data_IF_454464600383
#
_entry.id   IF_454464600383
#
_cell.length_a   1.000
_cell.length_b   1.000
_cell.length_c   1.000
_cell.angle_alpha   90.00
_cell.angle_beta   90.00
_cell.angle_gamma   90.00
#
_symmetry.space_group_name_H-M   'P 1'
#
loop_
_entity.id
_entity.type
_entity.pdbx_description
1 polymer ?
#
# COMPACT_ATOMS: atom_id res chain seq x y z
N UNK A 1 -3.71 20.06 4.96
CA UNK A 1 -4.21 19.26 6.01
C UNK A 1 -5.03 20.29 7.17
N UNK A 2 -4.67 21.04 8.04
CA UNK A 2 -5.63 21.30 9.08
C UNK A 2 -7.02 22.37 8.19
N UNK A 3 -6.84 22.96 7.26
CA UNK A 3 -7.97 23.31 6.55
C UNK A 3 -8.80 22.58 5.99
N UNK A 4 -8.84 21.50 5.08
CA UNK A 4 -9.26 19.82 4.97
C UNK A 4 -9.93 19.49 6.21
N UNK A 5 -9.28 19.24 7.54
CA UNK A 5 -9.74 18.61 8.75
C UNK A 5 -11.23 19.64 9.06
N UNK A 6 -10.87 21.33 9.25
CA UNK A 6 -11.75 22.27 9.47
C UNK A 6 -12.49 21.97 8.83
N UNK A 7 -12.50 21.69 7.30
CA UNK A 7 -13.69 21.60 6.42
C UNK A 7 -14.70 20.58 6.88
N UNK A 8 -13.98 19.36 6.84
CA UNK A 8 -14.84 18.14 7.69
C UNK A 8 -15.81 17.79 8.80
N UNK A 9 -14.76 18.74 9.53
CA UNK A 9 -15.60 19.36 11.06
C UNK A 9 -16.65 20.24 10.81
N UNK A 10 -16.80 21.09 9.24
CA UNK A 10 -18.13 22.13 8.89
C UNK A 10 -19.09 20.99 8.78
N UNK A 11 -18.65 19.83 7.38
CA UNK A 11 -19.57 19.87 6.76
C UNK A 11 -20.37 18.58 7.44
N UNK A 12 -19.80 17.75 8.91
CA UNK A 12 -20.24 16.46 9.59
C UNK A 12 -20.79 17.42 11.03
N UNK A 13 -20.58 18.57 10.83
CA UNK A 13 -21.03 19.34 12.38
C UNK A 13 -20.43 18.96 13.75
N UNK A 14 -19.40 18.76 13.26
CA UNK A 14 -18.37 17.97 14.55
C UNK A 14 -17.28 18.31 14.71
N UNK A 15 -16.75 18.48 15.80
CA UNK A 15 -15.24 18.90 15.89
C UNK A 15 -14.18 17.19 15.50
N UNK A 16 -14.96 16.22 16.17
CA UNK A 16 -13.85 15.26 15.38
C UNK A 16 -14.38 14.25 14.46
N UNK A 17 -14.63 14.59 13.41
CA UNK A 17 -15.14 13.81 12.23
C UNK A 17 -14.64 12.58 12.21
N UNK A 18 -13.53 12.18 13.01
CA UNK A 18 -13.05 11.02 13.20
C UNK A 18 -13.56 9.83 13.44
N UNK A 19 -14.28 9.85 14.64
CA UNK A 19 -15.45 9.76 15.70
C UNK A 19 -16.60 9.98 16.02
N UNK A 20 -17.25 10.72 15.36
CA UNK A 20 -18.57 11.36 15.16
C UNK A 20 -19.05 11.83 14.15
N UNK A 21 -18.08 11.35 12.68
CA UNK A 21 -18.73 11.91 11.58
C UNK A 21 -19.32 10.73 10.77
N UNK A 22 -19.79 11.93 9.51
CA UNK A 22 -20.85 10.74 8.59
C UNK A 22 -20.03 10.00 7.91
N UNK A 23 -18.55 9.79 7.96
CA UNK A 23 -17.98 9.01 7.15
C UNK A 23 -16.58 8.44 8.13
N UNK A 24 -17.23 7.85 9.40
CA UNK A 24 -16.61 7.70 10.44
C UNK A 24 -15.30 6.53 10.09
N UNK A 25 -15.42 5.66 9.14
CA UNK A 25 -14.38 4.84 8.77
C UNK A 25 -13.55 5.26 7.56
N UNK A 26 -14.37 6.11 6.48
CA UNK A 26 -13.73 6.70 5.00
C UNK A 26 -13.34 8.08 5.31
N UNK A 27 -12.97 8.80 6.94
CA UNK A 27 -12.85 9.98 7.11
C UNK A 27 -11.68 10.31 6.27
N UNK A 28 -10.30 9.18 6.67
CA UNK A 28 -9.06 9.68 6.24
C UNK A 28 -9.02 9.61 4.77
N UNK A 29 -9.52 9.30 3.83
CA UNK A 29 -9.92 9.27 2.54
C UNK A 29 -10.13 10.84 2.05
N UNK A 30 -11.09 11.52 2.80
CA UNK A 30 -11.25 13.05 2.16
C UNK A 30 -10.09 13.57 2.67
N UNK A 31 -9.16 13.46 3.48
CA UNK A 31 -7.90 14.09 4.36
C UNK A 31 -6.71 14.34 3.00
N UNK A 32 -7.41 14.72 1.73
CA UNK A 32 -6.31 14.68 0.75
C UNK A 32 -5.22 15.05 0.45
N UNK A 33 -4.53 15.96 1.51
CA UNK A 33 -3.54 16.34 1.66
C UNK A 33 -3.11 17.41 0.57
N UNK A 34 -1.27 17.52 0.01
CA UNK A 34 -1.29 17.67 -1.16
C UNK A 34 -1.03 17.28 -2.43
N UNK A 35 -1.19 15.81 -2.08
CA UNK A 35 -1.15 14.92 -3.64
C UNK A 35 -2.66 14.43 -4.07
N UNK A 36 -3.43 15.23 -3.48
CA UNK A 36 -4.88 14.98 -4.06
C UNK A 36 -5.31 13.89 -3.48
N UNK A 37 -4.59 12.78 -3.03
CA UNK A 37 -4.89 11.45 -2.65
C UNK A 37 -4.35 11.45 -1.27
N UNK A 38 -5.14 10.70 -0.34
CA UNK A 38 -4.44 10.69 1.26
C UNK A 38 -4.02 9.54 1.37
N UNK A 39 -3.89 8.34 0.32
CA UNK A 39 -2.79 7.36 0.41
C UNK A 39 -1.34 7.82 -0.16
N UNK A 40 -1.57 8.26 -1.29
CA UNK A 40 0.04 9.49 -1.88
C UNK A 40 0.46 9.88 -0.10
N UNK A 41 -0.50 10.58 0.07
CA UNK A 41 0.14 11.56 1.34
C UNK A 41 0.93 10.65 2.57
N UNK A 42 -0.40 9.72 2.79
CA UNK A 42 0.38 8.81 4.04
C UNK A 42 1.51 8.22 3.49
N UNK A 43 1.68 7.22 2.41
CA UNK A 43 3.09 6.61 2.34
C UNK A 43 4.50 7.32 2.35
N UNK A 44 4.10 9.23 1.66
CA UNK A 44 5.10 9.97 1.49
C UNK A 44 5.46 9.82 3.05
N UNK A 45 4.28 10.47 3.63
CA UNK A 45 4.48 11.30 5.23
C UNK A 45 5.31 9.73 6.03
N UNK A 46 5.23 8.56 6.09
CA UNK A 46 5.26 7.39 6.24
C UNK A 46 6.92 7.70 6.33
N UNK A 47 7.33 7.52 4.72
CA UNK A 47 8.98 8.20 4.34
C UNK A 47 9.70 8.83 5.04
N UNK A 48 8.86 9.85 5.60
CA UNK A 48 9.07 11.40 6.74
C UNK A 48 9.45 10.56 7.86
N UNK A 49 7.87 9.92 7.99
CA UNK A 49 8.63 9.66 9.31
C UNK A 49 9.73 8.60 9.78
N UNK A 50 10.23 7.67 8.86
CA UNK A 50 10.98 6.99 9.29
C UNK A 50 12.38 8.08 9.47
N UNK A 51 12.61 9.17 7.72
CA UNK A 51 13.24 9.83 8.12
C UNK A 51 13.67 10.57 9.32
N UNK A 52 12.82 11.35 9.80
CA UNK A 52 13.23 11.85 10.83
C UNK A 52 13.37 11.36 12.28
N UNK A 53 12.61 9.93 12.78
CA UNK A 53 12.55 9.21 13.24
C UNK A 53 14.27 8.28 13.63
N UNK A 54 14.68 8.35 12.46
CA UNK A 54 16.28 7.47 12.20
C UNK A 54 16.96 9.15 12.68
N UNK A 55 16.83 10.23 12.49
CA UNK A 55 17.71 11.11 12.98
C UNK A 55 17.84 11.69 14.06
N UNK A 56 16.97 11.57 14.87
CA UNK A 56 16.44 11.78 16.35
C UNK A 56 15.69 13.17 16.03
N UNK A 57 14.82 13.67 15.07
CA UNK A 57 14.59 14.66 15.07
C UNK A 57 12.63 14.81 15.79
N UNK A 58 12.42 14.16 16.69
CA UNK A 58 11.17 14.02 17.07
C UNK A 58 10.54 15.10 16.82
N UNK A 59 10.50 16.01 16.93
CA UNK A 59 9.45 17.28 16.70
C UNK A 59 8.58 17.01 15.24
N UNK A 60 9.52 16.87 14.13
CA UNK A 60 9.20 16.24 12.38
C UNK A 60 8.77 15.35 12.52
N UNK A 61 9.11 14.14 13.40
CA UNK A 61 8.76 12.98 13.54
C UNK A 61 7.14 12.72 13.68
N UNK A 62 7.14 13.46 14.90
CA UNK A 62 5.50 13.22 15.88
C UNK A 62 4.24 14.36 14.26
N UNK A 63 5.25 15.64 13.59
CA UNK A 63 4.36 16.27 12.76
C UNK A 63 3.75 15.10 11.32
N UNK A 64 4.81 14.20 10.99
CA UNK A 64 4.63 13.22 9.80
C UNK A 64 4.20 11.76 10.55
N UNK A 65 3.89 11.69 11.38
CA UNK A 65 3.08 10.84 12.02
C UNK A 65 1.54 11.14 12.21
N UNK A 66 1.57 12.12 12.29
CA UNK A 66 0.20 13.20 12.63
C UNK A 66 -0.22 13.07 11.36
N UNK A 67 0.32 13.16 10.06
CA UNK A 67 0.11 13.28 8.93
C UNK A 67 -0.12 11.85 8.45
N UNK A 68 0.42 11.03 9.10
CA UNK A 68 -0.45 9.58 8.92
C UNK A 68 -1.54 9.17 9.84
N UNK A 69 -1.60 9.81 10.34
CA UNK A 69 -3.08 9.38 11.61
C UNK A 69 -4.30 9.95 10.85
N UNK A 70 -4.07 11.31 10.22
CA UNK A 70 -5.01 12.30 9.60
C UNK A 70 -5.15 11.41 8.18
N UNK A 71 -4.44 11.07 7.24
CA UNK A 71 -4.49 10.87 6.11
C UNK A 71 -4.84 8.95 5.60
N UNK A 72 -5.67 8.66 7.22
CA UNK A 72 -5.21 7.45 7.09
C UNK A 72 -5.90 6.35 6.12
N UNK A 73 -5.07 5.99 5.35
CA UNK A 73 -5.30 4.26 4.77
C UNK A 73 -5.04 2.98 5.67
N UNK A 74 -6.10 2.43 5.76
CA UNK A 74 -6.18 1.82 7.12
C UNK A 74 -5.01 0.34 6.68
N UNK A 75 -5.10 0.28 5.74
CA UNK A 75 -3.80 -1.46 5.24
C UNK A 75 -2.58 -0.73 5.33
N UNK A 76 -2.53 0.59 4.76
CA UNK A 76 -1.15 1.45 4.78
C UNK A 76 -1.10 1.16 6.55
N UNK A 77 -1.53 2.20 7.42
CA UNK A 77 -1.44 2.27 8.84
C UNK A 77 -0.94 0.25 8.75
N UNK A 78 -1.62 -0.83 9.17
CA UNK A 78 -1.36 -2.45 9.28
C UNK A 78 0.19 -2.24 8.73
N UNK A 79 0.72 -1.76 7.15
CA UNK A 79 1.46 -2.40 6.82
C UNK A 79 2.69 -1.77 7.50
N UNK A 80 2.93 -0.26 7.85
CA UNK A 80 3.40 0.72 8.44
C UNK A 80 4.19 0.26 9.57
N UNK A 81 2.83 -0.22 10.76
CA UNK A 81 2.90 -1.01 11.82
C UNK A 81 3.66 -2.12 12.37
N UNK A 82 3.46 -2.86 10.92
CA UNK A 82 4.23 -4.24 10.47
C UNK A 82 5.82 -4.40 10.62
N UNK A 83 5.80 -3.31 9.37
CA UNK A 83 7.62 -2.75 9.21
C UNK A 83 7.67 -2.34 10.51
N UNK A 84 7.50 -1.67 10.87
CA UNK A 84 8.27 -1.21 12.42
C UNK A 84 8.45 -1.82 13.35
N UNK A 85 7.49 -3.15 13.72
CA UNK A 85 7.65 -4.21 14.26
C UNK A 85 8.60 -5.07 13.87
N UNK A 86 8.88 -5.32 12.55
CA UNK A 86 9.77 -6.36 12.15
C UNK A 86 11.00 -5.49 12.53
N UNK A 87 11.49 -4.09 11.89
CA UNK A 87 12.54 -3.36 12.08
C UNK A 87 12.92 -3.63 13.51
N UNK A 88 12.19 -2.96 14.68
CA UNK A 88 12.64 -2.81 15.87
C UNK A 88 12.83 -4.50 16.20
N UNK A 89 12.32 -5.34 16.37
CA UNK A 89 12.26 -6.88 16.80
C UNK A 89 13.70 -7.39 15.87
N UNK A 90 14.11 -7.12 14.51
CA UNK A 90 15.48 -7.55 14.01
C UNK A 90 16.82 -6.63 14.08
N UNK A 91 16.26 -5.29 14.71
CA UNK A 91 17.15 -4.20 14.46
C UNK A 91 18.27 -4.84 15.91
N UNK A 92 19.67 -4.33 16.10
CA UNK A 92 20.49 -4.21 16.77
C UNK A 92 20.08 -2.82 17.87
N UNK A 93 19.90 -2.19 17.40
CA UNK A 93 19.21 -0.79 18.13
C UNK A 93 18.67 -0.82 19.89
N UNK A 94 17.55 -1.86 19.72
CA UNK A 94 17.13 -2.00 20.63
C UNK A 94 17.01 -3.13 21.62
N UNK A 95 17.97 -3.20 22.93
CA UNK A 95 18.13 -3.87 23.61
C UNK A 95 17.02 -5.20 23.94
N UNK A 96 17.45 -6.48 24.03
CA UNK A 96 16.11 -7.58 24.16
C UNK A 96 15.22 -7.06 25.11
N UNK A 97 15.47 -6.68 26.35
CA UNK A 97 14.56 -5.78 27.12
C UNK A 97 13.39 -4.90 26.71
N UNK A 98 13.90 -3.89 25.59
CA UNK A 98 13.26 -3.13 25.32
C UNK A 98 12.35 -3.90 24.00
N UNK A 99 12.62 -4.71 23.47
CA UNK A 99 12.52 -6.15 22.44
C UNK A 99 11.02 -5.83 23.22
N UNK A 100 10.96 -6.87 24.06
CA UNK A 100 10.08 -7.34 25.58
C UNK A 100 9.00 -6.56 25.44
N UNK A 101 9.14 -5.44 26.01
CA UNK A 101 8.33 -4.26 26.14
C UNK A 101 7.77 -3.69 25.19
N UNK A 102 8.20 -3.80 23.42
CA UNK A 102 7.20 -3.13 22.93
C UNK A 102 6.42 -4.22 22.60
N UNK A 103 7.11 -5.53 22.33
CA UNK A 103 5.77 -6.79 22.07
C UNK A 103 4.61 -6.57 23.27
N UNK A 104 5.14 -6.45 24.57
CA UNK A 104 4.05 -6.13 25.63
C UNK A 104 2.86 -5.40 25.42
N UNK A 105 3.43 -4.26 24.48
CA UNK A 105 2.49 -3.20 24.28
C UNK A 105 1.70 -3.13 23.35
N UNK A 106 2.22 -4.28 21.93
CA UNK A 106 1.69 -4.19 20.74
C UNK A 106 0.48 -4.99 21.31
N UNK A 107 0.67 -6.27 22.09
CA UNK A 107 -0.29 -7.05 22.75
C UNK A 107 -1.30 -6.39 23.15
N UNK A 108 -1.20 -5.41 24.79
CA UNK A 108 -2.03 -4.90 25.23
C UNK A 108 -2.94 -4.22 23.83
N UNK A 109 -2.33 -3.38 23.30
CA UNK A 109 -2.66 -2.32 21.82
C UNK A 109 -4.48 -3.39 21.34
N UNK A 110 -3.63 -4.32 20.89
CA UNK A 110 -4.84 -5.57 20.16
C UNK A 110 -6.21 -5.82 21.29
N UNK A 111 -5.53 -5.88 22.26
CA UNK A 111 -6.38 -5.99 23.55
C UNK A 111 -7.31 -4.87 23.75
N UNK A 112 -6.88 -3.66 23.87
CA UNK A 112 -7.81 -2.18 23.65
C UNK A 112 -8.07 -2.34 22.38
N UNK A 113 -7.84 -2.90 21.45
CA UNK A 113 -8.78 -2.71 19.88
C UNK A 113 -9.84 -3.36 19.96
N UNK A 114 -9.86 -4.76 20.42
CA UNK A 114 -11.06 -5.65 20.82
C UNK A 114 -11.67 -5.45 21.89
N UNK A 115 -11.71 -4.44 22.96
CA UNK A 115 -12.51 -4.08 23.58
C UNK A 115 -13.03 -2.76 23.53
N UNK A 116 -12.51 -1.83 22.59
CA UNK A 116 -13.11 -0.71 22.49
C UNK A 116 -13.82 -0.82 20.51
N UNK A 117 -13.55 -1.74 20.31
CA UNK A 117 -13.83 -1.60 19.19
C UNK A 117 -13.86 -3.24 18.16
N UNK A 118 -15.38 -3.83 18.96
CA UNK A 118 -15.45 -5.18 18.73
C UNK A 118 -16.05 -5.21 17.45
N UNK A 119 -16.32 -4.26 16.53
CA UNK A 119 -16.73 -4.69 15.16
C UNK A 119 -15.38 -4.51 14.39
N UNK A 120 -14.54 -3.69 14.87
CA UNK A 120 -13.06 -4.45 13.93
C UNK A 120 -12.65 -5.51 14.09
N UNK A 121 -12.65 -5.56 15.37
CA UNK A 121 -12.13 -7.42 15.04
C UNK A 121 -13.14 -8.38 14.40
N UNK A 122 -14.74 -8.34 14.48
CA UNK A 122 -15.56 -9.41 13.79
C UNK A 122 -15.08 -8.70 12.09
N UNK A 123 -14.91 -7.49 11.89
CA UNK A 123 -13.51 -7.29 10.07
C UNK A 123 -12.98 -7.80 9.80
N UNK A 124 -12.16 -7.71 11.06
CA UNK A 124 -10.68 -8.69 10.86
C UNK A 124 -10.88 -10.36 10.76
N UNK A 125 -11.49 -10.78 12.08
CA UNK A 125 -12.33 -11.91 11.51
C UNK A 125 -13.12 -12.84 10.44
N UNK A 126 -13.82 -11.73 10.05
CA UNK A 126 -14.81 -12.40 8.81
C UNK A 126 -13.62 -12.55 7.05
N UNK A 127 -12.57 -11.20 7.20
CA UNK A 127 -11.70 -11.46 6.05
C UNK A 127 -10.67 -12.67 6.68
N UNK A 128 -10.02 -12.62 7.64
CA UNK A 128 -9.62 -13.95 7.92
C UNK A 128 -10.17 -15.37 7.94
N UNK A 129 -11.46 -15.38 7.82
CA UNK A 129 -11.89 -16.24 7.78
C UNK A 129 -11.93 -17.11 6.48
N UNK A 130 -12.73 -15.53 5.42
CA UNK A 130 -12.66 -15.80 4.14
C UNK A 130 -11.62 -16.64 3.23
N UNK A 131 -10.05 -16.08 3.87
CA UNK A 131 -9.18 -16.71 3.77
C UNK A 131 -9.34 -17.86 3.27
N UNK A 132 -9.61 -19.01 4.26
CA UNK A 132 -10.13 -20.45 4.28
C UNK A 132 -11.01 -21.02 4.25
N UNK A 133 -11.81 -19.93 3.68
CA UNK A 133 -13.41 -20.45 3.35
C UNK A 133 -13.89 -20.82 1.93
N UNK A 134 -14.45 -20.92 1.30
CA UNK A 134 -15.07 -21.89 0.10
C UNK A 134 -14.79 -20.32 -1.10
N UNK A 135 -15.04 -19.32 -0.25
CA UNK A 135 -14.77 -18.16 -1.10
C UNK A 135 -13.50 -16.89 -0.73
N UNK A 136 -12.50 -17.19 -1.08
CA UNK A 136 -11.25 -15.87 -0.78
C UNK A 136 -11.28 -14.72 -1.12
N UNK A 137 -10.76 -14.00 -0.40
CA UNK A 137 -10.31 -12.79 -0.98
C UNK A 137 -10.15 -12.49 -2.21
N UNK A 138 -10.83 -11.58 -3.19
CA UNK A 138 -10.55 -11.58 -4.69
C UNK A 138 -8.98 -10.76 -4.44
N UNK A 139 -8.75 -10.11 -3.81
CA UNK A 139 -6.59 -9.95 -3.85
C UNK A 139 -6.08 -11.28 -3.93
N UNK A 140 -6.28 -12.50 -3.23
CA UNK A 140 -5.64 -13.45 -3.13
C UNK A 140 -6.10 -14.34 -4.51
N UNK A 141 -7.08 -14.18 -5.11
CA UNK A 141 -7.62 -14.85 -5.73
C UNK A 141 -6.78 -14.17 -7.32
N UNK A 142 -6.53 -13.15 -7.13
CA UNK A 142 -5.83 -12.25 -8.30
C UNK A 142 -4.23 -13.06 -8.48
N UNK A 143 -3.91 -13.08 -7.43
CA UNK A 143 -2.87 -13.36 -7.33
C UNK A 143 -2.20 -14.98 -8.01
N UNK A 144 -3.57 -15.87 -7.97
CA UNK A 144 -4.06 -17.16 -8.25
C UNK A 144 -3.89 -16.79 -9.57
N UNK A 145 -4.85 -16.11 -10.21
CA UNK A 145 -4.91 -15.88 -11.66
C UNK A 145 -3.75 -15.47 -12.63
N UNK A 146 -2.81 -14.48 -11.87
CA UNK A 146 -2.05 -14.26 -12.50
C UNK A 146 -1.17 -15.45 -12.63
N UNK A 147 -0.60 -16.36 -11.11
CA UNK A 147 0.14 -17.35 -11.63
C UNK A 147 -0.10 -18.46 -12.50
N UNK A 148 -1.42 -18.79 -12.58
CA UNK A 148 -1.60 -19.18 -13.21
C UNK A 148 -2.04 -19.00 -15.17
N UNK A 149 -2.22 -18.25 -15.18
CA UNK A 149 -1.92 -17.39 -16.44
C UNK A 149 -0.18 -17.25 -16.76
N UNK A 150 0.26 -16.66 -15.70
CA UNK A 150 1.92 -17.13 -16.33
C UNK A 150 2.78 -18.32 -16.23
N UNK A 151 1.77 -19.28 -15.63
CA UNK A 151 2.19 -20.88 -15.77
C UNK A 151 1.58 -21.40 -16.85
N UNK A 152 0.72 -21.28 -17.51
CA UNK A 152 0.15 -21.61 -18.47
C UNK A 152 1.04 -22.08 -20.05
N UNK A 153 1.64 -21.15 -20.26
CA UNK A 153 2.49 -21.49 -21.38
C UNK A 153 3.79 -20.74 -21.57
N UNK A 154 4.79 -20.86 -22.41
CA UNK A 154 6.26 -20.40 -22.47
C UNK A 154 6.34 -19.17 -22.75
N UNK A 155 5.22 -18.42 -23.34
CA UNK A 155 5.25 -17.25 -23.81
C UNK A 155 4.65 -16.25 -22.80
N UNK A 156 3.71 -16.64 -22.46
CA UNK A 156 2.96 -16.19 -20.72
C UNK A 156 4.28 -16.11 -19.96
N UNK A 157 4.70 -17.22 -19.41
CA UNK A 157 6.06 -17.06 -19.13
C UNK A 157 6.95 -16.14 -19.26
N UNK A 158 7.29 -16.15 -19.98
CA UNK A 158 8.59 -15.10 -20.46
C UNK A 158 8.30 -13.65 -20.66
N UNK A 159 7.51 -13.13 -21.35
CA UNK A 159 6.72 -11.93 -21.46
C UNK A 159 5.50 -11.35 -20.57
N UNK A 160 4.91 -12.38 -19.99
CA UNK A 160 3.48 -11.96 -19.80
C UNK A 160 2.73 -11.43 -20.75
N UNK A 161 1.49 -10.86 -20.59
CA UNK A 161 0.16 -10.67 -21.40
C UNK A 161 0.66 -9.15 -22.25
N UNK A 162 1.38 -8.62 -22.09
CA UNK A 162 2.24 -7.30 -22.35
C UNK A 162 1.32 -6.06 -21.69
N UNK A 163 2.15 -5.08 -22.03
CA UNK A 163 1.76 -3.94 -20.89
C UNK A 163 0.28 -3.26 -21.49
N UNK A 164 -0.86 -3.14 -20.18
CA UNK A 164 -2.16 -2.59 -20.26
C UNK A 164 -2.94 -3.78 -20.50
N UNK A 165 -2.79 -5.41 -20.40
CA UNK A 165 -3.62 -6.23 -21.25
C UNK A 165 -3.81 -7.12 -19.67
N UNK A 166 -3.45 -6.97 -18.84
CA UNK A 166 -3.62 -8.17 -17.27
C UNK A 166 -4.46 -7.28 -16.15
N UNK A 167 -3.24 -6.57 -15.70
CA UNK A 167 -3.25 -6.34 -13.91
C UNK A 167 -2.69 -4.96 -14.29
N UNK A 168 -2.80 -3.87 -14.93
CA UNK A 168 -2.47 -2.69 -14.57
C UNK A 168 -3.53 -1.55 -14.31
N UNK A 169 -3.10 -0.80 -13.40
CA UNK A 169 -4.33 0.67 -13.54
C UNK A 169 -4.60 1.44 -14.71
N UNK A 170 -3.46 0.94 -15.90
CA UNK A 170 -3.90 0.95 -17.74
C UNK A 170 -4.93 0.73 -18.24
N UNK A 171 -5.12 -1.08 -17.73
CA UNK A 171 -5.94 -2.02 -18.17
C UNK A 171 -7.17 -1.67 -17.42
N UNK A 172 -7.36 -1.65 -16.27
CA UNK A 172 -8.73 -0.91 -15.73
C UNK A 172 -9.31 0.52 -16.02
N UNK A 173 -8.37 1.37 -16.35
CA UNK A 173 -8.84 2.98 -16.86
C UNK A 173 -9.09 2.73 -18.64
N UNK A 174 -8.70 1.73 -19.14
CA UNK A 174 -8.91 1.79 -20.85
C UNK A 174 -9.97 1.11 -20.98
N UNK A 175 -10.27 -0.15 -20.08
CA UNK A 175 -11.66 -0.81 -20.18
C UNK A 175 -13.13 0.35 -20.12
N UNK A 176 -13.11 0.98 -19.95
CA UNK A 176 -14.58 2.04 -19.46
C UNK A 176 -14.89 2.15 -18.12
N UNK A 177 -14.80 1.14 -17.82
CA UNK A 177 -15.90 0.65 -16.28
C UNK A 177 -14.85 1.52 -15.67
N UNK A 178 -13.84 2.07 -14.87
CA UNK A 178 -12.97 2.38 -14.06
C UNK A 178 -12.94 4.33 -13.98
N UNK A 179 -13.36 4.57 -15.16
CA UNK A 179 -13.10 5.76 -14.86
C UNK A 179 -14.48 6.56 -15.83
N UNK A 180 -15.08 6.98 -15.29
CA UNK A 180 -16.25 8.01 -16.26
C UNK A 180 -15.65 8.68 -17.25
N UNK A 181 -14.86 9.50 -17.32
CA UNK A 181 -14.13 10.79 -18.37
C UNK A 181 -13.18 9.79 -19.30
N UNK A 182 -13.42 8.43 -19.51
CA UNK A 182 -12.58 7.78 -20.51
C UNK A 182 -13.01 8.06 -21.53
N UNK A 183 -13.01 8.03 -22.88
CA UNK A 183 -13.26 7.91 -24.47
C UNK A 183 -13.96 6.39 -24.85
N UNK A 184 -15.19 6.61 -24.92
CA UNK A 184 -15.55 5.46 -24.87
C UNK A 184 -15.21 4.93 -26.79
N UNK A 185 -14.93 5.63 -27.41
CA UNK A 185 -13.95 5.45 -28.80
C UNK A 185 -12.81 4.90 -28.62
N UNK A 186 -11.73 4.81 -27.39
CA UNK A 186 -10.73 4.12 -27.04
C UNK A 186 -11.09 3.19 -25.93
N UNK A 187 -11.97 2.86 -25.65
CA UNK A 187 -12.19 1.76 -24.65
C UNK A 187 -11.56 0.47 -25.38
N UNK A 188 -10.51 -0.03 -24.72
CA UNK A 188 -10.42 -1.73 -24.89
C UNK A 188 -9.94 -2.22 -23.49
N UNK A 189 -10.17 -3.37 -23.74
CA UNK A 189 -9.76 -4.56 -22.55
C UNK A 189 -9.69 -6.11 -23.63
N UNK A 190 -8.37 -6.78 -23.18
CA UNK A 190 -7.73 -7.69 -23.63
C UNK A 190 -8.39 -8.95 -23.21
N UNK A 191 -8.89 -9.87 -23.87
CA UNK A 191 -9.64 -11.33 -23.24
C UNK A 191 -8.60 -11.58 -21.67
N UNK A 192 -7.24 -11.55 -21.65
CA UNK A 192 -7.02 -12.37 -20.68
C UNK A 192 -7.12 -11.45 -19.04
N UNK A 193 -7.18 -10.00 -19.71
CA UNK A 193 -7.59 -8.83 -18.86
C UNK A 193 -9.01 -9.34 -17.99
N UNK A 194 -9.85 -9.56 -19.27
CA UNK A 194 -11.34 -9.70 -18.84
C UNK A 194 -12.04 -10.75 -18.25
N UNK A 195 -11.23 -12.24 -18.50
CA UNK A 195 -11.50 -13.10 -17.74
C UNK A 195 -10.66 -13.83 -16.42
N UNK A 196 -9.56 -12.68 -16.20
CA UNK A 196 -9.21 -12.60 -15.15
C UNK A 196 -9.73 -11.43 -13.88
N UNK A 197 -9.05 -10.29 -14.01
CA UNK A 197 -8.81 -9.04 -12.91
C UNK A 197 -9.86 -8.62 -13.58
N UNK A 198 -10.75 -8.07 -14.36
CA UNK A 198 -11.54 -7.61 -14.32
C UNK A 198 -13.02 -7.93 -13.65
N UNK A 199 -12.89 -9.60 -13.49
CA UNK A 199 -13.71 -10.11 -13.46
C UNK A 199 -14.21 -9.81 -11.94
N UNK A 200 -12.96 -9.53 -10.87
CA UNK A 200 -12.53 -9.24 -9.71
C UNK A 200 -13.26 -8.00 -9.07
N UNK A 201 -13.61 -7.08 -10.11
CA UNK A 201 -13.37 -5.68 -9.90
C UNK A 201 -13.75 -4.66 -11.20
N UNK A 202 -14.98 -4.34 -11.09
CA UNK A 202 -16.39 -3.68 -11.92
C UNK A 202 -17.06 -3.36 -10.89
N UNK A 203 -18.11 -1.85 -11.93
CA UNK A 203 -19.09 -1.19 -11.26
C UNK A 203 -19.86 -2.14 -10.83
N UNK A 204 -20.01 -3.56 -11.58
CA UNK A 204 -21.38 -4.67 -10.87
C UNK A 204 -20.92 -5.15 -9.39
N UNK A 205 -19.53 -5.69 -9.47
CA UNK A 205 -19.21 -6.06 -8.36
C UNK A 205 -19.12 -5.14 -7.10
N UNK A 206 -18.89 -3.55 -7.69
CA UNK A 206 -18.67 -2.69 -6.15
C UNK A 206 -20.04 -2.14 -5.64
N UNK A 207 -20.83 -2.54 -6.66
CA UNK A 207 -22.65 -2.02 -6.37
C UNK A 207 -22.55 -2.78 -5.04
N UNK A 208 -22.45 -4.20 -5.00
CA UNK A 208 -22.64 -4.81 -3.41
C UNK A 208 -21.97 -4.13 -2.44
N UNK A 209 -22.24 -4.61 -1.34
CA UNK A 209 -21.94 -3.29 -0.12
C UNK A 209 -20.60 -4.22 0.62
N UNK A 210 -19.97 -3.37 0.95
CA UNK A 210 -18.55 -3.89 1.70
C UNK A 210 -17.65 -4.62 0.68
N UNK A 211 -17.82 -4.61 -0.69
CA UNK A 211 -16.91 -5.56 -1.58
C UNK A 211 -15.77 -4.60 -2.09
N UNK A 212 -15.54 -3.14 -1.68
CA UNK A 212 -14.81 -2.07 -1.90
C UNK A 212 -13.48 -1.78 -1.60
N UNK A 213 -13.20 -2.70 -0.12
CA UNK A 213 -12.31 -2.91 0.50
C UNK A 213 -10.96 -3.44 -0.20
N UNK A 214 -9.95 -3.24 0.86
CA UNK A 214 -8.52 -3.04 -0.15
C UNK A 214 -8.37 -4.91 0.15
N UNK A 215 -8.91 -5.75 0.74
CA UNK A 215 -9.00 -7.02 1.05
C UNK A 215 -9.36 -7.77 -0.67
N UNK A 216 -10.24 -6.59 -1.16
CA UNK A 216 -11.00 -7.67 -2.66
C UNK A 216 -10.53 -6.51 -3.63
N UNK A 217 -9.74 -5.35 -3.33
CA UNK A 217 -9.04 -4.86 -4.78
C UNK A 217 -8.08 -6.09 -5.46
N UNK A 218 -8.07 -6.53 -6.96
CA UNK A 218 -7.19 -6.92 -7.21
C UNK A 218 -5.78 -7.10 -8.02
N UNK A 219 -6.19 -5.34 -7.19
CA UNK A 219 -4.67 -4.59 -7.27
C UNK A 219 -3.10 -4.84 -6.67
N UNK A 220 -2.02 -4.45 -7.23
CA UNK A 220 -0.87 -5.17 -7.16
C UNK A 220 -0.08 -5.01 -8.18
N UNK A 221 1.41 -4.44 -7.66
CA UNK A 221 2.18 -4.35 -8.60
C UNK A 221 3.05 -5.54 -9.17
N UNK A 222 3.30 -6.64 -8.41
CA UNK A 222 3.45 -7.40 -8.08
C UNK A 222 2.35 -8.49 -9.64
N UNK A 223 1.33 -8.18 -9.60
CA UNK A 223 0.06 -9.12 -10.38
C UNK A 223 0.95 -8.39 -11.99
N UNK A 224 0.91 -7.14 -11.56
CA UNK A 224 1.38 -6.09 -13.07
C UNK A 224 2.40 -6.52 -13.82
N UNK A 225 3.57 -6.75 -12.67
CA UNK A 225 4.96 -7.29 -12.94
C UNK A 225 4.93 -9.07 -13.51
N UNK A 226 4.36 -10.24 -12.99
CA UNK A 226 4.37 -11.09 -12.96
C UNK A 226 2.65 -11.15 -14.54
N UNK A 227 2.10 -11.00 -14.50
CA UNK A 227 0.88 -11.16 -15.21
C UNK A 227 0.91 -10.33 -16.79
N UNK A 228 1.88 -8.83 -16.60
CA UNK A 228 1.86 -8.17 -17.82
C UNK A 228 2.87 -8.34 -18.62
N UNK A 229 4.00 -8.76 -17.67
CA UNK A 229 5.92 -8.75 -18.00
C UNK A 229 6.35 -9.73 -17.94
N UNK A 230 5.58 -10.78 -17.62
CA UNK A 230 6.29 -12.55 -16.97
C UNK A 230 7.90 -12.46 -16.50
N UNK A 231 8.26 -12.88 -16.99
CA UNK A 231 9.88 -13.35 -16.31
C UNK A 231 10.96 -12.13 -16.35
N UNK A 232 10.68 -11.38 -17.30
CA UNK A 232 11.05 -9.80 -17.97
C UNK A 232 10.99 -9.13 -17.27
N UNK A 233 9.36 -8.78 -16.68
CA UNK A 233 8.90 -8.08 -15.55
C UNK A 233 9.89 -8.12 -14.41
N UNK A 234 10.03 -9.28 -13.80
CA UNK A 234 10.70 -9.47 -12.86
C UNK A 234 11.93 -9.37 -12.71
N UNK A 235 13.10 -10.02 -13.66
CA UNK A 235 14.40 -9.57 -14.43
C UNK A 235 14.74 -7.87 -13.73
N UNK A 236 13.71 -6.76 -14.56
CA UNK A 236 13.99 -5.67 -14.74
C UNK A 236 13.80 -5.24 -13.38
N UNK A 237 12.78 -5.66 -12.69
CA UNK A 237 12.68 -5.40 -11.51
C UNK A 237 13.65 -5.26 -10.29
N UNK A 238 14.46 -6.35 -10.32
CA UNK A 238 15.57 -6.92 -9.44
C UNK A 238 16.69 -6.24 -10.12
N UNK A 239 16.75 -5.68 -11.30
CA UNK A 239 17.73 -4.79 -11.90
C UNK A 239 17.33 -3.04 -11.50
N UNK A 240 16.01 -2.94 -11.15
CA UNK A 240 15.94 -1.45 -10.60
C UNK A 240 16.49 -1.47 -9.43
N UNK A 241 15.81 -2.57 -8.41
CA UNK A 241 16.36 -2.80 -7.02
C UNK A 241 17.72 -3.32 -6.64
N UNK A 242 18.89 -3.69 -7.63
CA UNK A 242 20.05 -3.84 -7.42
C UNK A 242 20.84 -3.25 -6.64
N UNK A 243 20.75 -1.42 -7.00
CA UNK A 243 21.60 -0.78 -6.37
C UNK A 243 20.89 -0.25 -4.85
N UNK A 244 19.87 -0.24 -4.62
CA UNK A 244 19.75 -0.27 -2.91
C UNK A 244 19.72 -2.03 -2.30
N UNK A 245 19.60 -2.43 -3.03
CA UNK A 245 20.14 -3.73 -2.40
C UNK A 245 21.04 -4.25 -1.95
N UNK A 246 22.40 -3.78 -2.83
CA UNK A 246 23.55 -3.65 -2.90
C UNK A 246 24.31 -2.87 -1.75
N UNK A 247 23.45 -1.85 -1.52
CA UNK A 247 23.59 -0.53 -0.29
C UNK A 247 23.30 -0.98 0.95
N UNK A 248 22.21 -2.36 0.99
CA UNK A 248 21.65 -2.40 2.23
C UNK A 248 21.61 -2.57 3.38
N UNK A 249 22.70 -2.66 3.64
CA UNK A 249 23.43 -2.90 4.72
C UNK A 249 23.78 -1.72 5.73
N UNK A 250 23.84 -0.12 4.67
CA UNK A 250 24.25 0.78 4.74
C UNK A 250 22.88 1.72 4.88
N UNK A 251 22.04 1.31 4.39
CA UNK A 251 20.50 2.46 4.12
C UNK A 251 19.87 2.95 5.64
N UNK A 252 20.44 2.68 6.76
CA UNK A 252 19.42 3.63 7.76
C UNK A 252 18.11 3.30 7.39
N UNK A 253 17.64 4.94 7.64
CA UNK A 253 16.08 4.67 7.57
C UNK A 253 15.45 3.95 6.11
N UNK A 254 16.19 4.29 4.87
CA UNK A 254 16.09 3.45 3.85
C UNK A 254 15.94 1.97 4.10
N UNK A 255 16.18 1.16 5.14
CA UNK A 255 15.66 -0.13 5.41
C UNK A 255 13.92 -0.47 5.09
N UNK A 256 13.77 1.11 6.53
CA UNK A 256 12.26 0.87 6.55
C UNK A 256 11.62 1.56 5.26
N UNK A 257 11.73 2.26 4.50
CA UNK A 257 11.15 3.08 3.44
C UNK A 257 11.49 1.96 2.44
N UNK A 258 12.30 1.01 1.92
CA UNK A 258 12.60 -0.29 1.00
C UNK A 258 11.37 -1.10 1.41
N UNK A 259 11.48 -1.34 2.73
CA UNK A 259 10.61 -2.50 3.07
C UNK A 259 9.14 -1.81 3.24
N UNK A 260 8.70 -0.54 3.53
CA UNK A 260 7.33 0.22 3.29
C UNK A 260 7.44 -0.35 1.93
N UNK A 261 7.89 0.29 0.48
CA UNK A 261 7.09 0.33 -0.70
C UNK A 261 7.45 -1.21 -1.12
N UNK A 262 8.14 -2.25 -0.73
CA UNK A 262 7.72 -3.07 -1.08
C UNK A 262 6.12 -3.86 -0.69
N UNK A 263 6.25 -3.62 0.68
CA UNK A 263 4.85 -4.24 1.41
C UNK A 263 3.63 -3.14 0.41
N UNK A 264 3.65 -1.92 0.25
CA UNK A 264 2.71 -1.24 -0.26
C UNK A 264 2.09 -1.62 -1.52
N UNK A 265 3.28 -2.18 -2.58
CA UNK A 265 3.47 -2.88 -3.81
C UNK A 265 2.30 -4.28 -3.71
N UNK A 266 2.11 -4.85 -2.31
CA UNK A 266 1.11 -5.19 -2.07
C UNK A 266 -0.34 -5.10 -2.46
N UNK A 267 -0.48 -3.44 -2.22
CA UNK A 267 -1.69 -2.95 -1.82
C UNK A 267 -2.33 -2.19 -3.19
N UNK A 268 -1.70 -2.15 -3.73
CA UNK A 268 -1.83 -1.09 -5.36
C UNK A 268 -1.00 -0.94 -5.99
N UNK A 269 -0.93 -0.48 -7.55
CA UNK A 269 -0.01 -0.31 -8.35
C UNK A 269 0.89 1.01 -8.62
N UNK A 270 1.30 1.29 -7.13
CA UNK A 270 2.68 2.76 -6.84
C UNK A 270 3.25 2.56 -7.21
N UNK A 271 4.12 1.41 -7.82
CA UNK A 271 5.03 1.62 -9.23
C UNK A 271 4.54 3.03 -10.00
N UNK A 272 3.21 2.92 -10.63
CA UNK A 272 2.61 3.34 -11.30
C UNK A 272 2.67 5.22 -11.06
N UNK A 273 2.79 5.22 -9.64
CA UNK A 273 2.57 6.43 -9.30
C UNK A 273 3.66 7.63 -9.61
N UNK A 274 4.32 8.45 -10.24
CA UNK A 274 4.91 9.21 -10.45
C UNK A 274 5.42 9.80 -8.83
N UNK A 275 4.29 9.95 -8.06
CA UNK A 275 4.02 10.94 -6.95
C UNK A 275 4.81 10.16 -5.74
N UNK A 276 4.75 9.07 -6.06
CA UNK A 276 4.90 7.63 -4.85
C UNK A 276 6.86 7.69 -5.10
N UNK A 277 6.83 6.96 -6.59
CA UNK A 277 8.39 6.70 -6.47
C UNK A 277 9.08 7.43 -6.13
N UNK A 278 9.35 8.98 -7.12
CA UNK A 278 9.95 9.80 -6.91
C UNK A 278 10.60 9.66 -5.44
N UNK A 279 9.86 10.41 -4.20
CA UNK A 279 9.98 10.65 -2.77
C UNK A 279 11.02 9.39 -2.90
N UNK A 280 10.12 7.71 -3.06
CA UNK A 280 10.84 6.96 -2.64
C UNK A 280 12.13 6.82 -3.01
N UNK A 281 12.74 6.94 -4.17
CA UNK A 281 13.94 7.04 -5.15
C UNK A 281 15.12 8.31 -4.09
N UNK A 282 14.65 9.45 -3.94
CA UNK A 282 15.06 10.57 -3.41
C UNK A 282 15.30 9.81 -2.00
N UNK A 283 14.82 9.56 -1.44
CA UNK A 283 14.95 8.71 0.30
C UNK A 283 16.15 8.08 0.03
N UNK A 284 15.82 6.99 -0.42
CA UNK A 284 16.68 5.71 -1.13
C UNK A 284 18.20 6.37 -1.37
N UNK A 285 18.46 7.21 -2.41
CA UNK A 285 19.33 7.67 -3.41
C UNK A 285 20.11 8.48 -2.85
N UNK A 286 19.39 9.46 -2.17
CA UNK A 286 20.32 10.52 -1.25
C UNK A 286 21.05 9.81 0.36
N UNK A 287 20.84 8.80 0.54
CA UNK A 287 21.20 8.21 1.95
C UNK A 287 22.53 7.21 1.12
N UNK A 288 22.53 6.63 -0.16
CA UNK A 288 23.39 5.88 -0.95
C UNK A 288 24.46 6.85 -0.79
N UNK A 289 24.00 8.02 -1.79
CA UNK A 289 25.35 9.45 -1.36
C UNK A 289 25.55 9.54 -0.27
N UNK A 290 24.63 9.80 0.66
CA UNK A 290 25.53 10.46 2.07
C UNK A 290 26.52 9.47 2.67
N UNK A 291 26.46 7.64 1.93
CA UNK A 291 27.19 6.83 2.61
C UNK A 291 28.46 6.92 1.79
N UNK A 292 28.33 7.06 0.23
CA UNK A 292 29.77 6.92 0.14
C UNK A 292 30.33 7.93 0.17
N UNK A 293 29.88 9.50 0.24
CA UNK A 293 30.85 10.63 0.61
C UNK A 293 31.40 10.46 2.01
N UNK A 294 30.88 9.97 2.60
CA UNK A 294 31.37 9.45 4.68
C UNK A 294 32.59 8.81 4.33
N UNK A 295 32.65 7.72 3.66
CA UNK A 295 33.79 6.64 3.23
C UNK A 295 34.81 7.07 2.93
N UNK A 296 34.93 8.23 1.51
CA UNK A 296 35.96 8.67 1.37
C UNK A 296 36.27 10.11 1.93
#
# INVERSE_FOLDING_TARGET
MVFQYVHLCVIDSTWMPFLYGRHLMSTGDFMKGIFTNSSVNMIISSFFFFFYLQRRKFKWAFAALAAVMFTTYMSGIVIMIGILAIFFLTSDVLKRKQKIILISLLVFFVILIYIFSPGNIDYVYNNLSAIFGERPPRKITSFVQTFNYWTEDPINFIFGGGSGKFSSRVAFLTSGDYASWFPTSLEFASKDFIENHFSLWNTEVLKIPYNDGTANQPFSVYNTMIGEFGLLGIVLFLFYLYIPLKYFKNLAYGKLVLGAILFYFLLDYWFEYFSVMIFFEIFIYSRIYFYKNNIS
#
